data_IF_096740135418
#
_entry.id   IF_096740135418
#
_cell.length_a   1.000
_cell.length_b   1.000
_cell.length_c   1.000
_cell.angle_alpha   90.00
_cell.angle_beta   90.00
_cell.angle_gamma   90.00
#
_symmetry.space_group_name_H-M   'P 1'
#
loop_
_entity.id
_entity.type
_entity.pdbx_description
1 polymer ?
#
# COMPACT_ATOMS: atom_id res chain seq x y z
N UNK A 1 -3.54 20.97 -0.74
CA UNK A 1 -2.45 19.50 -1.60
C UNK A 1 -4.09 19.14 -2.46
N UNK A 2 -3.73 18.79 -3.92
CA UNK A 2 -4.81 18.26 -4.70
C UNK A 2 -5.21 16.98 -4.44
N UNK A 3 -6.21 16.86 -4.57
CA UNK A 3 -6.95 15.60 -4.49
C UNK A 3 -6.00 14.24 -4.61
N UNK A 4 -5.26 13.67 -3.77
CA UNK A 4 -4.32 12.17 -4.37
C UNK A 4 -5.71 11.44 -4.96
N UNK A 5 -5.12 10.54 -5.79
CA UNK A 5 -6.56 9.69 -5.87
C UNK A 5 -6.61 8.81 -5.11
N UNK A 6 -7.07 9.23 -4.31
CA UNK A 6 -7.59 7.75 -3.00
C UNK A 6 -8.19 6.84 -3.52
N UNK A 7 -8.18 5.84 -3.58
CA UNK A 7 -9.17 4.97 -3.50
C UNK A 7 -9.85 3.84 -2.32
N UNK A 8 -11.04 3.33 -2.59
CA UNK A 8 -11.36 2.64 -1.78
C UNK A 8 -10.83 1.50 -0.98
N UNK A 9 -10.57 1.15 0.51
CA UNK A 9 -9.79 0.22 0.68
C UNK A 9 -10.07 -1.23 0.29
N UNK A 10 -12.02 -1.32 0.27
CA UNK A 10 -13.04 -2.43 -0.91
C UNK A 10 -12.25 -2.25 -1.88
N UNK A 11 -11.73 -1.61 -2.84
CA UNK A 11 -11.27 -1.78 -3.95
C UNK A 11 -9.59 -2.55 -3.84
N UNK A 12 -8.65 -1.82 -3.33
CA UNK A 12 -7.48 -2.30 -2.88
C UNK A 12 -7.31 -3.20 -2.43
N UNK A 13 -8.31 -3.47 -1.30
CA UNK A 13 -8.04 -5.44 -1.32
C UNK A 13 -8.87 -6.15 -2.45
N UNK A 14 -10.20 -5.94 -2.92
CA UNK A 14 -10.61 -6.89 -3.89
C UNK A 14 -10.01 -7.08 -5.15
N UNK A 15 -9.04 -6.51 -5.51
CA UNK A 15 -8.23 -5.97 -6.89
C UNK A 15 -6.46 -6.56 -6.58
N UNK A 16 -6.28 -6.67 -5.56
CA UNK A 16 -4.72 -6.36 -4.62
C UNK A 16 -4.66 -7.59 -3.18
N UNK A 17 -5.30 -8.02 -2.55
CA UNK A 17 -5.29 -8.63 -1.49
C UNK A 17 -5.28 -10.20 -2.59
N UNK A 18 -4.22 -10.68 -1.98
CA UNK A 18 -4.27 -12.09 -2.84
C UNK A 18 -5.15 -13.54 -1.75
N UNK A 19 -6.46 -12.70 -2.03
CA UNK A 19 -7.36 -14.05 -0.95
C UNK A 19 -7.38 -14.72 -2.01
N UNK A 20 -6.79 -16.13 -1.82
CA UNK A 20 -7.12 -17.59 -1.56
C UNK A 20 -6.63 -18.23 -0.62
N UNK A 21 -5.40 -18.30 -0.33
CA UNK A 21 -4.76 -19.07 0.08
C UNK A 21 -3.73 -19.13 1.54
N UNK A 22 -4.03 -18.39 2.04
CA UNK A 22 -3.73 -18.16 3.66
C UNK A 22 -2.20 -17.74 4.07
N UNK A 23 -1.78 -16.85 3.57
CA UNK A 23 -0.11 -16.51 3.53
C UNK A 23 -0.50 -14.52 3.18
N UNK A 24 0.30 -13.65 3.95
CA UNK A 24 0.83 -12.75 3.26
C UNK A 24 2.07 -13.00 2.15
N UNK A 25 1.56 -12.38 0.97
CA UNK A 25 2.53 -12.41 0.00
C UNK A 25 2.93 -11.01 -0.14
N UNK A 26 4.48 -10.72 -0.10
CA UNK A 26 4.80 -9.44 0.30
C UNK A 26 5.23 -9.17 -1.15
N UNK A 27 3.92 -8.20 -2.04
CA UNK A 27 4.17 -8.13 -2.96
C UNK A 27 3.58 -6.52 -3.31
N UNK A 28 3.64 -5.50 -4.22
CA UNK A 28 3.20 -4.81 -4.58
C UNK A 28 2.38 -4.75 -5.93
N UNK A 29 1.69 -3.61 -6.25
CA UNK A 29 0.66 -3.65 -7.46
C UNK A 29 0.47 -2.15 -8.09
N UNK A 30 0.50 -2.44 -8.95
CA UNK A 30 0.05 -0.71 -10.13
C UNK A 30 -1.29 -0.60 -9.88
N UNK A 31 -2.08 -0.27 -9.36
CA UNK A 31 -3.47 -0.11 -9.27
C UNK A 31 -4.32 1.16 -9.99
N UNK A 32 -5.01 0.84 -11.12
CA UNK A 32 -5.94 2.42 -11.85
C UNK A 32 -6.92 2.06 -12.29
N UNK A 33 -7.69 3.11 -13.15
CA UNK A 33 -9.00 2.74 -13.99
C UNK A 33 -8.74 3.12 -15.09
N UNK A 34 -9.46 2.16 -15.85
CA UNK A 34 -9.80 2.12 -17.48
C UNK A 34 -11.76 2.57 -17.47
N UNK A 35 -11.75 3.66 -17.62
CA UNK A 35 -13.14 3.98 -17.96
C UNK A 35 -13.59 2.94 -16.03
N UNK A 36 -14.65 2.50 -16.03
CA UNK A 36 -15.45 1.67 -15.14
C UNK A 36 -14.52 0.66 -14.61
N UNK A 37 -13.39 0.55 -14.63
CA UNK A 37 -12.77 -1.04 -14.66
C UNK A 37 -11.74 -0.68 -14.08
N UNK A 38 -11.45 -1.13 -12.51
CA UNK A 38 -10.11 -1.21 -12.03
C UNK A 38 -9.52 -2.23 -12.33
N UNK A 39 -8.28 -1.84 -12.61
CA UNK A 39 -6.76 -2.53 -13.22
C UNK A 39 -5.37 -2.68 -11.78
N UNK A 40 -5.51 -3.94 -11.74
CA UNK A 40 -4.43 -4.53 -10.80
C UNK A 40 -3.16 -5.21 -11.64
N UNK A 41 -1.96 -4.32 -11.31
CA UNK A 41 -1.20 -5.59 -11.94
C UNK A 41 0.31 -5.81 -11.06
N UNK A 42 0.38 -6.55 -10.85
CA UNK A 42 2.01 -6.85 -9.94
C UNK A 42 3.31 -6.10 -10.39
N UNK A 43 3.85 -5.40 -9.46
CA UNK A 43 5.06 -4.63 -10.05
C UNK A 43 6.30 -5.68 -9.94
N UNK A 44 6.26 -6.74 -9.02
CA UNK A 44 7.21 -7.88 -9.52
C UNK A 44 6.95 -8.83 -8.87
N UNK A 45 8.03 -9.71 -8.69
CA UNK A 45 7.64 -10.84 -8.56
C UNK A 45 7.49 -11.00 -6.52
N UNK A 46 6.72 -11.92 -5.82
CA UNK A 46 6.59 -12.00 -4.61
C UNK A 46 7.56 -12.15 -4.11
N UNK A 47 8.03 -11.71 -2.39
CA UNK A 47 9.18 -11.72 -1.65
C UNK A 47 8.42 -12.67 -0.80
N UNK A 48 9.20 -14.23 -0.21
CA UNK A 48 9.24 -15.09 0.69
C UNK A 48 9.25 -14.15 2.13
N UNK A 49 8.32 -15.25 2.86
CA UNK A 49 8.12 -15.00 4.64
C UNK A 49 9.01 -15.16 5.46
N UNK A 50 9.60 -16.55 4.90
CA UNK A 50 10.15 -17.08 5.54
C UNK A 50 11.02 -16.60 6.70
N UNK A 51 11.15 -16.40 7.77
CA UNK A 51 11.62 -15.86 9.09
C UNK A 51 12.53 -14.11 8.78
N UNK A 52 11.66 -13.62 7.78
CA UNK A 52 12.18 -11.96 7.95
C UNK A 52 11.62 -10.60 8.35
N UNK A 53 9.78 -11.39 8.73
CA UNK A 53 9.11 -10.81 9.11
C UNK A 53 9.40 -10.10 10.20
N UNK A 54 9.97 -10.26 11.24
CA UNK A 54 10.65 -9.69 12.48
C UNK A 54 11.89 -9.25 11.96
N UNK A 55 12.71 -9.33 10.92
CA UNK A 55 13.58 -8.04 10.86
C UNK A 55 13.32 -6.81 10.03
N UNK A 56 13.80 -6.04 10.88
CA UNK A 56 12.85 -4.53 10.26
C UNK A 56 13.68 -3.94 8.84
N UNK A 57 15.11 -4.22 9.44
CA UNK A 57 16.12 -4.06 8.17
C UNK A 57 16.15 -5.01 6.90
N UNK A 58 15.63 -6.16 6.79
CA UNK A 58 15.65 -7.15 5.68
C UNK A 58 14.00 -7.48 5.50
N UNK A 59 13.16 -6.60 6.16
CA UNK A 59 11.68 -7.21 5.51
C UNK A 59 11.26 -7.21 4.33
N UNK A 60 10.67 -8.62 3.89
CA UNK A 60 9.70 -8.51 2.79
C UNK A 60 9.70 -7.57 1.81
N UNK A 61 8.82 -6.70 2.46
CA UNK A 61 8.32 -5.63 1.64
C UNK A 61 9.75 -4.53 1.36
N UNK A 62 10.56 -4.20 1.52
CA UNK A 62 12.02 -3.83 1.35
C UNK A 62 12.59 -4.15 1.00
N UNK A 63 13.19 -5.78 0.17
CA UNK A 63 13.22 -6.67 -0.43
C UNK A 63 12.87 -6.54 -1.67
N UNK A 64 11.50 -6.24 -1.36
CA UNK A 64 10.95 -6.17 -3.12
C UNK A 64 11.57 -5.48 -3.81
N UNK A 65 11.29 -4.49 -3.35
CA UNK A 65 11.82 -2.90 -3.95
C UNK A 65 13.45 -3.04 -4.79
N UNK A 66 14.22 -4.14 -3.84
CA UNK A 66 16.03 -3.95 -4.65
C UNK A 66 16.14 -5.34 -5.68
N UNK A 67 14.64 -6.02 -5.91
CA UNK A 67 14.49 -6.80 -6.96
C UNK A 67 15.13 -6.15 -8.33
N UNK A 68 16.05 -6.97 -9.03
CA UNK A 68 16.49 -6.44 -10.51
C UNK A 68 15.17 -6.52 -11.25
N UNK A 69 14.14 -6.96 -11.40
CA UNK A 69 13.11 -6.64 -12.16
C UNK A 69 11.86 -6.04 -11.85
N UNK A 70 11.70 -4.65 -11.96
CA UNK A 70 10.51 -3.86 -11.34
C UNK A 70 9.80 -3.38 -12.85
N UNK A 71 8.35 -3.60 -12.64
CA UNK A 71 7.82 -3.51 -13.87
C UNK A 71 7.43 -1.63 -13.85
N UNK A 72 7.87 -1.15 -14.55
CA UNK A 72 7.26 0.31 -14.96
C UNK A 72 6.11 0.75 -14.63
N UNK A 73 6.32 1.91 -14.11
CA UNK A 73 4.79 2.35 -14.14
C UNK A 73 3.76 3.00 -14.97
N UNK A 74 2.61 2.23 -15.58
CA UNK A 74 1.77 1.78 -16.67
C UNK A 74 0.92 3.11 -16.98
N UNK A 75 0.81 4.50 -16.47
CA UNK A 75 0.63 5.75 -16.97
C UNK A 75 0.51 6.71 -15.72
N UNK A 76 0.23 7.82 -15.87
CA UNK A 76 0.57 8.67 -14.00
C UNK A 76 -0.23 8.87 -13.58
N UNK A 77 -1.65 8.28 -13.79
CA UNK A 77 -2.62 7.74 -12.83
C UNK A 77 -2.58 6.39 -11.93
N UNK A 78 -2.03 5.79 -12.46
CA UNK A 78 -1.28 4.54 -11.30
C UNK A 78 -0.59 4.93 -10.66
N UNK A 79 -1.08 4.52 -9.25
CA UNK A 79 -0.98 4.42 -7.92
C UNK A 79 0.14 2.93 -7.56
N UNK A 80 0.60 3.15 -6.33
CA UNK A 80 0.71 1.98 -6.18
C UNK A 80 0.26 1.52 -4.44
N UNK A 81 0.25 -0.22 -4.43
CA UNK A 81 -0.30 -0.39 -3.26
C UNK A 81 -0.07 -1.84 -3.02
N UNK A 82 0.52 -1.51 -1.74
CA UNK A 82 1.31 -2.77 -1.21
C UNK A 82 0.61 -3.15 0.33
N UNK A 83 0.74 -4.26 0.86
CA UNK A 83 0.29 -5.07 1.48
C UNK A 83 1.30 -4.64 3.03
N UNK A 84 0.49 -5.10 3.99
CA UNK A 84 1.62 -4.69 5.01
C UNK A 84 1.59 -5.78 6.28
N UNK A 85 2.07 -7.03 7.13
CA UNK A 85 1.61 -7.52 7.78
C UNK A 85 0.92 -7.08 9.10
N UNK A 86 2.04 -5.82 9.46
CA UNK A 86 1.35 -5.29 10.68
C UNK A 86 1.28 -3.49 10.45
N UNK A 87 0.15 -2.68 10.78
CA UNK A 87 0.25 -1.78 10.88
C UNK A 87 0.43 -0.73 12.13
N UNK A 88 1.06 0.34 12.54
CA UNK A 88 2.13 0.60 11.50
C UNK A 88 3.66 -0.50 11.93
N UNK A 89 3.95 -0.58 10.77
CA UNK A 89 5.82 -1.71 10.67
C UNK A 89 6.51 -0.47 10.88
N UNK A 90 6.75 0.45 12.42
CA UNK A 90 7.45 1.42 12.75
C UNK A 90 8.33 1.13 13.51
N UNK A 91 9.05 0.10 13.70
CA UNK A 91 10.82 0.16 14.95
C UNK A 91 11.63 0.42 14.09
N UNK A 92 12.34 1.47 14.59
CA UNK A 92 13.76 2.24 13.43
C UNK A 92 14.02 1.53 12.65
N UNK A 93 13.67 2.21 11.07
CA UNK A 93 14.09 1.41 9.81
C UNK A 93 13.27 0.24 9.45
N UNK A 94 11.91 0.97 9.90
CA UNK A 94 10.97 -0.23 9.34
C UNK A 94 10.01 0.48 7.90
N UNK A 95 9.41 -0.57 7.24
CA UNK A 95 8.76 -0.62 6.11
C UNK A 95 7.75 0.88 5.56
N UNK A 96 7.53 1.82 6.74
CA UNK A 96 6.72 3.04 6.52
C UNK A 96 7.55 3.72 6.01
N UNK A 97 8.97 3.86 6.45
CA UNK A 97 10.06 5.20 6.06
C UNK A 97 10.78 4.33 5.51
N UNK A 98 11.29 3.39 5.08
CA UNK A 98 12.04 2.87 4.20
C UNK A 98 11.42 2.53 2.91
N UNK A 99 10.45 1.90 2.76
CA UNK A 99 9.93 1.79 1.76
C UNK A 99 9.49 3.40 0.33
N UNK A 100 8.77 3.92 1.09
CA UNK A 100 8.64 5.49 0.36
C UNK A 100 9.87 5.54 -0.42
N UNK A 101 10.90 5.84 0.53
CA UNK A 101 12.37 6.08 -0.16
C UNK A 101 13.07 5.00 -1.50
N UNK A 102 12.48 3.53 -1.34
CA UNK A 102 13.08 2.88 -2.01
C UNK A 102 12.35 2.80 -3.14
N UNK A 103 11.20 3.25 -3.58
CA UNK A 103 10.26 3.52 -4.60
C UNK A 103 10.59 4.59 -5.12
N UNK A 104 11.37 5.77 -4.29
CA UNK A 104 11.89 7.06 -5.02
C UNK A 104 13.01 6.58 -5.80
N UNK A 105 14.27 5.82 -5.49
CA UNK A 105 15.25 5.32 -6.05
C UNK A 105 14.87 4.49 -7.11
N UNK A 106 13.54 3.85 -7.98
CA UNK A 106 13.38 2.77 -8.44
C UNK A 106 12.69 3.74 -9.39
N UNK A 107 11.23 4.61 -9.21
CA UNK A 107 10.64 5.06 -9.99
C UNK A 107 10.61 6.66 -9.94
N UNK A 108 11.44 7.38 -9.06
CA UNK A 108 10.74 8.85 -8.94
C UNK A 108 10.18 9.33 -7.61
N UNK A 109 10.44 10.60 -7.21
CA UNK A 109 9.30 10.93 -5.91
C UNK A 109 7.76 11.09 -6.38
N UNK A 110 7.08 11.29 -5.78
CA UNK A 110 5.48 11.68 -6.03
C UNK A 110 4.31 11.36 -6.12
N UNK A 111 5.29 9.85 -6.48
CA UNK A 111 4.13 8.44 -7.01
C UNK A 111 3.39 8.17 -6.10
N UNK A 112 2.30 8.24 -5.66
CA UNK A 112 1.10 7.81 -4.82
C UNK A 112 1.07 6.42 -4.18
N UNK A 113 0.86 6.22 -2.75
CA UNK A 113 1.21 4.73 -2.12
C UNK A 113 0.33 4.82 -1.68
N UNK A 114 -0.64 3.46 -1.75
CA UNK A 114 -1.94 3.10 -0.51
C UNK A 114 -1.21 2.14 0.24
N UNK A 115 -1.31 2.10 1.50
CA UNK A 115 -0.73 0.74 2.31
C UNK A 115 -1.80 0.57 3.01
N UNK A 116 -2.23 -0.87 2.97
CA UNK A 116 -3.01 -1.70 3.90
C UNK A 116 -2.49 -2.84 4.50
N UNK A 117 -3.34 -3.15 6.00
CA UNK A 117 -2.81 -3.68 7.07
C UNK A 117 -3.61 -5.31 6.47
N UNK A 118 -2.80 -6.26 6.04
CA UNK A 118 -3.08 -8.00 5.59
C UNK A 118 -3.75 -8.54 7.12
N UNK A 119 -3.42 -8.41 8.41
CA UNK A 119 -3.86 -8.81 9.83
C UNK A 119 -5.08 -8.70 9.84
N UNK A 120 -5.35 -7.20 10.06
CA UNK A 120 -5.79 -6.32 10.81
C UNK A 120 -7.48 -6.32 9.96
N UNK A 121 -7.32 -7.05 8.41
CA UNK A 121 -9.08 -7.02 7.52
C UNK A 121 -9.79 -7.90 8.59
N UNK A 122 -8.94 -9.64 9.31
CA UNK A 122 -10.08 -10.59 9.93
C UNK A 122 -10.31 -9.96 11.30
N UNK A 123 -9.46 -8.98 11.80
CA UNK A 123 -9.75 -8.61 13.28
C UNK A 123 -11.02 -7.45 12.96
N UNK A 124 -12.44 -7.79 14.14
CA UNK A 124 -13.28 -7.07 14.21
C UNK A 124 -12.39 -5.25 14.04
N UNK A 125 -11.52 -5.25 14.53
CA UNK A 125 -11.01 -3.39 15.18
C UNK A 125 -11.11 -2.23 13.84
N UNK A 126 -11.44 -2.57 12.53
CA UNK A 126 -11.80 -2.21 11.60
C UNK A 126 -10.35 -2.15 10.71
N UNK A 127 -10.39 -1.92 9.31
CA UNK A 127 -9.21 -1.94 8.19
C UNK A 127 -8.80 -0.92 8.62
N UNK A 128 -7.17 -1.03 8.72
CA UNK A 128 -6.25 -0.20 8.65
C UNK A 128 -5.64 0.27 7.50
N UNK A 129 -5.10 1.51 7.38
CA UNK A 129 -4.16 1.84 6.06
C UNK A 129 -4.06 3.52 6.27
N UNK A 130 -3.27 3.74 5.44
CA UNK A 130 -2.85 5.12 4.59
C UNK A 130 -2.35 5.26 3.83
N UNK A 131 -2.34 6.69 3.31
CA UNK A 131 -1.52 7.32 2.01
C UNK A 131 -0.39 8.07 2.33
N UNK A 132 0.57 7.45 1.32
CA UNK A 132 1.44 8.17 1.17
C UNK A 132 1.92 8.18 0.28
N UNK A 133 3.36 9.13 0.03
CA UNK A 133 4.01 8.91 -1.90
C UNK A 133 5.51 8.61 -1.91
N UNK A 134 6.13 8.71 -2.75
CA UNK A 134 7.10 7.73 -2.84
C UNK A 134 8.32 9.31 -2.52
N UNK A 135 9.34 9.16 -1.64
CA UNK A 135 9.88 9.83 -1.11
C UNK A 135 9.40 11.00 -0.12
N UNK A 136 8.34 10.50 0.14
CA UNK A 136 7.54 11.80 1.95
C UNK A 136 8.53 11.59 2.67
N UNK A 137 8.46 12.58 3.42
CA UNK A 137 9.77 12.93 4.55
C UNK A 137 8.84 12.00 5.78
N UNK A 138 9.48 11.56 7.15
CA UNK A 138 9.04 10.88 8.33
C UNK A 138 7.75 12.19 8.24
N UNK A 139 8.12 13.05 8.93
CA UNK A 139 6.95 14.00 8.92
C UNK A 139 5.40 13.82 8.64
N UNK A 140 5.45 13.65 7.01
CA UNK A 140 4.53 13.39 6.58
C UNK A 140 4.01 11.91 6.30
N UNK A 141 5.03 11.05 6.40
CA UNK A 141 4.46 9.70 6.63
C UNK A 141 3.87 9.25 8.22
N UNK A 142 4.38 10.29 9.18
CA UNK A 142 4.01 10.39 10.83
C UNK A 142 2.63 10.66 10.68
N UNK A 143 2.12 12.14 9.66
CA UNK A 143 1.07 12.61 9.76
C UNK A 143 0.05 11.72 9.03
N UNK A 144 0.52 10.81 7.98
CA UNK A 144 -0.52 10.18 7.24
C UNK A 144 -0.55 8.69 7.97
N UNK A 145 -0.12 8.44 9.24
CA UNK A 145 -0.36 7.43 10.09
C UNK A 145 -1.31 7.68 11.09
N UNK A 146 -1.09 9.25 11.41
CA UNK A 146 -2.19 10.12 12.77
C UNK A 146 -3.49 10.45 11.97
N UNK A 147 -3.72 10.29 10.81
CA UNK A 147 -4.36 9.65 10.05
C UNK A 147 -5.01 8.66 9.65
N UNK A 148 -4.66 6.97 10.06
CA UNK A 148 -5.20 5.80 9.88
C UNK A 148 -6.40 5.87 10.08
N UNK A 149 -7.13 5.89 8.89
CA UNK A 149 -8.49 5.78 8.98
C UNK A 149 -8.76 4.37 9.34
N UNK A 150 -10.03 4.39 10.46
CA UNK A 150 -11.20 3.65 10.58
C UNK A 150 -12.03 3.23 9.55
N UNK A 151 -12.07 2.45 8.59
CA UNK A 151 -12.76 2.25 7.58
C UNK A 151 -14.42 2.21 8.23
N UNK A 152 -15.11 2.68 8.34
CA UNK A 152 -16.59 2.51 8.06
C UNK A 152 -17.34 1.65 7.28
N UNK A 153 -17.69 0.87 7.13
CA UNK A 153 -18.54 0.09 6.03
C UNK A 153 -19.72 0.97 5.57
N UNK A 154 -20.76 1.70 6.07
CA UNK A 154 -21.92 1.98 5.80
C UNK A 154 -22.15 3.36 5.31
N UNK A 155 -20.45 4.31 4.69
CA UNK A 155 -21.11 5.21 3.62
C UNK A 155 -21.71 4.61 2.30
N UNK A 156 -23.00 3.56 2.62
CA UNK A 156 -23.75 3.92 1.03
C UNK A 156 -24.09 4.95 1.13
N UNK A 157 -23.79 5.84 0.19
CA UNK A 157 -24.44 6.71 -0.26
C UNK A 157 -25.86 6.83 -0.17
N UNK A 158 -26.44 8.20 0.69
CA UNK A 158 -27.48 8.74 1.47
C UNK A 158 -27.29 10.12 0.60
N UNK A 159 -28.14 10.19 -0.24
CA UNK A 159 -27.72 11.63 -1.61
C UNK A 159 -27.62 13.04 -0.51
N UNK A 160 -26.78 13.89 -0.83
CA UNK A 160 -27.06 15.37 -0.98
C UNK A 160 -26.14 15.58 -2.09
N UNK A 161 -26.92 15.57 -3.12
CA UNK A 161 -26.29 16.54 -4.44
C UNK A 161 -25.89 17.65 -4.52
N UNK A 162 -25.09 18.63 -5.03
CA UNK A 162 -24.49 19.95 -4.93
C UNK A 162 -23.93 20.29 -3.63
#
# INVERSE_FOLDING_TARGET
MEDKERYQASVLYSNVADYETGGVRYIAHWLWWEGSKCISHPIGAECGSAGLEKNSSKHPDQVFWSQSRLIARPNSKAIIVTDCKILPCSKDGGCAYRVPLLIERVFGSGIPIGVFSHNDYYTKAGKFGYYTESGASQSDIDSAMGDIFTWDWDATSDGSTY
#
